data_IF_721685793970
#
_entry.id   IF_721685793970
#
_cell.length_a   1.000
_cell.length_b   1.000
_cell.length_c   1.000
_cell.angle_alpha   90.00
_cell.angle_beta   90.00
_cell.angle_gamma   90.00
#
_symmetry.space_group_name_H-M   'P 1'
#
loop_
_entity.id
_entity.type
_entity.pdbx_description
1 polymer ?
#
# COMPACT_ATOMS: atom_id res chain seq x y z
N UNK A 1 -9.96 0.78 12.24
CA UNK A 1 -10.45 0.12 11.38
C UNK A 1 -8.99 -0.49 10.71
N UNK A 2 -8.62 -2.11 10.22
CA UNK A 2 -7.89 -2.62 9.76
C UNK A 2 -7.87 -2.77 8.46
N UNK A 3 -7.51 -2.43 7.13
CA UNK A 3 -6.87 -2.73 6.12
C UNK A 3 -6.03 -3.35 5.41
N UNK A 4 -5.76 -4.74 4.68
CA UNK A 4 -4.86 -5.51 3.82
C UNK A 4 -4.78 -5.38 2.74
N UNK A 5 -3.74 -4.85 1.78
CA UNK A 5 -3.65 -4.59 0.85
C UNK A 5 -1.87 -4.83 0.38
N UNK A 6 -2.10 -6.06 -0.97
CA UNK A 6 -0.58 -6.84 -1.14
C UNK A 6 0.07 -5.73 -2.06
N UNK A 7 0.98 -5.14 -1.44
CA UNK A 7 2.11 -4.74 -2.13
C UNK A 7 3.24 -5.32 -3.06
N UNK A 8 3.37 -5.10 -4.36
CA UNK A 8 4.83 -5.47 -5.01
C UNK A 8 5.60 -4.89 -5.12
N UNK A 9 7.07 -5.41 -4.76
CA UNK A 9 8.51 -4.66 -4.48
C UNK A 9 9.09 -5.14 -5.22
N UNK A 10 9.30 -4.36 -6.71
CA UNK A 10 10.17 -4.81 -7.71
C UNK A 10 11.20 -4.02 -7.82
N UNK A 11 12.64 -4.90 -7.55
CA UNK A 11 14.11 -4.40 -8.10
C UNK A 11 14.70 -3.57 -8.70
N UNK A 12 15.39 -2.80 -8.86
CA UNK A 12 15.65 -1.97 -10.22
C UNK A 12 17.16 -2.26 -10.25
N UNK A 13 17.56 -2.09 -11.61
CA UNK A 13 18.79 -2.21 -11.97
C UNK A 13 19.91 -1.38 -10.80
N UNK A 14 19.92 -0.33 -10.06
CA UNK A 14 20.53 0.29 -9.17
C UNK A 14 20.19 -0.30 -7.95
N UNK A 15 19.76 -1.52 -7.52
CA UNK A 15 19.85 -2.76 -5.99
C UNK A 15 18.64 -1.24 -4.97
N UNK A 16 17.76 -0.57 -5.86
CA UNK A 16 16.48 -0.09 -5.28
C UNK A 16 15.49 -1.20 -4.97
N UNK A 17 14.10 -0.42 -4.66
CA UNK A 17 13.44 -1.16 -4.90
C UNK A 17 12.00 -0.01 -5.07
N UNK A 18 11.45 -0.23 -6.12
CA UNK A 18 9.67 -0.05 -6.36
C UNK A 18 8.74 -0.93 -6.42
N UNK A 19 7.99 -0.33 -4.96
CA UNK A 19 6.73 -0.43 -4.40
C UNK A 19 5.68 0.06 -5.26
N UNK A 20 5.16 -0.95 -5.35
CA UNK A 20 3.23 -0.24 -6.12
C UNK A 20 2.33 -1.57 -5.49
N UNK A 21 1.03 -0.95 -5.82
CA UNK A 21 0.07 -1.44 -4.86
C UNK A 21 -1.09 -1.85 -6.34
N UNK A 22 -1.31 -2.88 -6.45
CA UNK A 22 -2.08 -3.65 -7.77
C UNK A 22 -3.98 -3.12 -7.70
N UNK A 23 -3.71 -2.83 -6.54
CA UNK A 23 -5.56 -2.46 -6.16
C UNK A 23 -5.83 -0.94 -6.01
N UNK A 24 -4.40 -0.69 -5.15
CA UNK A 24 -4.61 0.96 -5.14
C UNK A 24 -4.07 1.70 -6.13
N UNK A 25 -4.77 2.22 -7.08
CA UNK A 25 -4.60 3.74 -8.32
C UNK A 25 -3.53 4.49 -7.69
N UNK A 26 -2.33 4.17 -8.46
CA UNK A 26 -1.23 5.45 -8.80
C UNK A 26 -0.59 5.29 -6.92
N UNK A 27 -0.90 4.38 -6.41
CA UNK A 27 -0.29 4.49 -5.01
C UNK A 27 0.95 3.28 -5.28
N UNK A 28 2.08 4.40 -5.52
CA UNK A 28 3.41 3.78 -5.46
C UNK A 28 4.13 4.23 -4.31
N UNK A 29 5.78 3.64 -4.11
CA UNK A 29 6.76 4.13 -3.01
C UNK A 29 8.11 3.61 -3.69
N UNK A 30 9.21 3.87 -3.02
CA UNK A 30 10.42 4.28 -3.43
C UNK A 30 10.96 3.57 -2.26
N UNK A 31 12.25 3.31 -2.50
CA UNK A 31 13.19 2.98 -1.02
C UNK A 31 14.81 2.07 -2.20
N UNK A 32 15.61 2.67 -1.11
CA UNK A 32 17.13 2.41 -1.74
C UNK A 32 17.08 0.70 -0.80
N UNK A 33 16.53 0.53 -0.07
CA UNK A 33 16.31 -1.21 0.48
C UNK A 33 15.05 -1.86 0.26
N UNK A 34 14.74 -2.76 0.69
CA UNK A 34 13.26 -3.32 0.88
C UNK A 34 12.87 -3.13 1.70
N UNK A 35 13.79 -2.49 3.08
CA UNK A 35 12.65 -2.20 4.73
C UNK A 35 12.20 -0.46 4.21
N UNK A 36 13.22 -0.09 3.47
CA UNK A 36 12.49 1.43 3.59
C UNK A 36 11.39 1.22 2.54
N UNK A 37 11.55 0.77 0.65
CA UNK A 37 10.20 0.55 0.31
C UNK A 37 9.29 0.55 1.38
N UNK A 38 8.96 -0.60 2.01
CA UNK A 38 8.21 -1.13 2.95
C UNK A 38 7.40 0.05 3.91
N UNK A 39 8.68 0.64 4.36
CA UNK A 39 7.88 1.57 4.96
C UNK A 39 7.51 2.83 4.38
N UNK A 40 7.69 2.99 3.01
CA UNK A 40 7.62 3.97 2.46
C UNK A 40 6.21 3.66 1.76
N UNK A 41 6.01 2.51 1.35
CA UNK A 41 5.00 1.51 1.16
C UNK A 41 3.65 1.60 2.06
N UNK A 42 3.77 1.54 3.22
CA UNK A 42 2.64 1.72 4.51
C UNK A 42 2.42 3.09 4.48
N UNK A 43 3.27 4.11 4.62
CA UNK A 43 2.55 5.64 4.10
C UNK A 43 1.83 5.66 3.19
N UNK A 44 2.70 5.39 1.59
CA UNK A 44 1.46 5.60 0.94
C UNK A 44 0.14 4.57 0.70
N UNK A 45 0.06 3.79 1.20
CA UNK A 45 -0.84 3.04 1.55
C UNK A 45 -1.93 3.90 2.18
N UNK A 46 -1.46 4.14 3.74
CA UNK A 46 -2.13 4.96 4.34
C UNK A 46 -2.99 6.16 3.79
N UNK A 47 -2.08 6.69 3.31
CA UNK A 47 -2.57 8.33 2.75
C UNK A 47 -3.71 8.10 1.51
N UNK A 48 -3.30 7.08 0.79
CA UNK A 48 -4.49 6.59 -0.08
C UNK A 48 -5.55 6.16 0.08
N UNK A 49 -5.57 5.18 1.35
CA UNK A 49 -6.83 4.56 1.97
C UNK A 49 -8.05 5.82 3.49
N UNK A 50 -6.99 6.51 3.67
CA UNK A 50 -7.35 7.65 4.41
C UNK A 50 -7.97 8.64 3.39
N UNK A 51 -7.32 9.31 2.17
CA UNK A 51 -8.12 9.81 1.39
C UNK A 51 -9.38 9.44 0.85
N UNK A 52 -9.37 7.90 -0.08
CA UNK A 52 -10.71 7.82 -0.24
C UNK A 52 -11.58 7.52 0.89
N UNK A 53 -11.37 6.52 2.12
CA UNK A 53 -12.33 6.80 3.23
C UNK A 53 -12.83 8.70 3.60
N UNK A 54 -12.30 9.17 3.16
CA UNK A 54 -12.93 11.10 3.51
C UNK A 54 -13.76 11.33 2.13
N UNK A 55 -13.77 10.93 1.27
CA UNK A 55 -14.58 11.27 0.08
C UNK A 55 -16.10 10.49 0.79
N UNK A 56 -16.79 11.47 0.34
CA UNK A 56 -18.68 11.42 0.34
C UNK A 56 -19.42 10.17 0.14
N UNK A 57 -18.89 9.43 -1.10
CA UNK A 57 -19.18 8.44 -1.40
C UNK A 57 -18.12 7.34 -1.98
N UNK A 58 -16.56 7.37 -1.36
CA UNK A 58 -15.15 6.68 -1.64
C UNK A 58 -15.65 5.30 -1.38
N UNK A 59 -15.17 4.35 -2.09
CA UNK A 59 -14.91 2.89 -2.09
C UNK A 59 -13.78 2.55 -2.12
N UNK A 60 -13.42 1.81 -1.16
CA UNK A 60 -12.11 1.01 -0.92
C UNK A 60 -12.46 -0.14 -2.40
N UNK A 61 -11.06 -0.38 -3.10
CA UNK A 61 -11.19 -1.16 -4.13
C UNK A 61 -11.11 -3.00 -3.32
N UNK A 62 -11.57 -3.74 -4.72
CA UNK A 62 -11.35 -5.24 -3.78
C UNK A 62 -9.85 -5.67 -3.79
N UNK A 63 -9.61 -6.22 -2.90
CA UNK A 63 -7.93 -6.86 -2.56
C UNK A 63 -7.87 -8.02 -3.41
N UNK A 64 -6.93 -7.97 -4.33
CA UNK A 64 -6.12 -9.14 -5.31
C UNK A 64 -5.87 -9.94 -4.15
N UNK A 65 -6.30 -11.60 -5.27
CA UNK A 65 -5.50 -12.76 -4.41
C UNK A 65 -4.32 -12.52 -4.62
N UNK A 66 -2.99 -13.44 -4.28
CA UNK A 66 -1.46 -13.19 -4.60
C UNK A 66 -1.47 -14.37 -5.62
N UNK A 67 -2.45 -15.13 -6.29
CA UNK A 67 -2.24 -15.91 -7.33
C UNK A 67 -2.64 -15.06 -8.28
N UNK A 68 -3.17 -14.02 -8.44
CA UNK A 68 -4.06 -13.03 -9.67
C UNK A 68 -3.19 -12.25 -9.65
N UNK A 69 -1.47 -11.69 -9.49
CA UNK A 69 -0.78 -10.71 -9.30
C UNK A 69 0.20 -11.59 -10.39
N UNK A 70 0.37 -10.24 -11.19
CA UNK A 70 1.19 -10.03 -12.56
C UNK A 70 2.55 -9.63 -11.68
N UNK A 71 3.66 -11.18 -11.49
CA UNK A 71 4.79 -10.83 -10.98
C UNK A 71 6.10 -11.38 -12.21
N UNK A 72 7.03 -10.61 -11.84
CA UNK A 72 8.21 -10.45 -12.71
C UNK A 72 9.31 -11.36 -11.72
N UNK A 73 10.47 -11.28 -12.27
CA UNK A 73 11.21 -12.28 -11.45
C UNK A 73 12.55 -11.38 -10.91
N UNK A 74 12.48 -11.49 -9.62
CA UNK A 74 12.71 -11.18 -8.51
C UNK A 74 12.11 -9.78 -7.64
N UNK A 75 10.61 -9.93 -8.25
CA UNK A 75 9.57 -9.38 -7.66
C UNK A 75 9.52 -10.33 -5.83
N UNK A 76 9.26 -8.86 -4.84
CA UNK A 76 8.83 -9.29 -3.73
C UNK A 76 6.99 -9.07 -3.21
N UNK A 77 6.09 -9.88 -2.96
CA UNK A 77 5.05 -9.68 -2.48
C UNK A 77 5.10 -9.49 -1.17
N UNK A 78 4.54 -8.11 -0.54
CA UNK A 78 3.98 -8.26 0.42
C UNK A 78 2.79 -7.64 1.38
N UNK A 79 2.08 -8.36 2.30
CA UNK A 79 1.00 -7.98 3.21
C UNK A 79 0.96 -6.72 3.54
N UNK A 80 0.74 -5.26 3.46
CA UNK A 80 0.91 -3.95 4.18
C UNK A 80 -0.60 -4.06 4.58
N UNK A 81 -0.23 -4.24 6.29
CA UNK A 81 -1.35 -3.61 6.74
C UNK A 81 -1.79 -2.56 7.59
N UNK A 82 -2.61 -1.32 7.27
CA UNK A 82 -3.19 0.07 7.25
C UNK A 82 -4.02 -0.15 8.48
N UNK A 83 -3.51 0.53 9.77
CA UNK A 83 -4.33 1.34 10.93
C UNK A 83 -4.84 2.48 10.67
N UNK A 84 -6.22 2.36 10.02
CA UNK A 84 -7.02 3.87 10.34
C UNK A 84 -7.78 4.11 11.72
N UNK A 85 -7.63 5.51 12.47
CA UNK A 85 -8.47 5.67 14.09
C UNK A 85 -9.18 6.74 13.24
N UNK A 86 -10.41 6.80 13.32
CA UNK A 86 -11.09 7.58 13.42
C UNK A 86 -11.28 8.23 14.56
N UNK A 87 -10.81 9.09 15.50
CA UNK A 87 -10.81 10.02 16.47
C UNK A 87 -11.71 10.84 15.96
N UNK A 88 -13.42 10.25 16.14
CA UNK A 88 -14.16 11.83 16.54
C UNK A 88 -13.63 12.27 18.00
N UNK A 89 -12.73 13.33 18.09
CA UNK A 89 -12.73 14.27 19.10
C UNK A 89 -13.88 14.70 20.06
N UNK A 90 -13.94 13.48 21.11
CA UNK A 90 -14.70 13.98 22.25
C UNK A 90 -13.76 13.32 23.16
N UNK A 91 -13.13 14.06 23.98
CA UNK A 91 -12.52 14.17 25.17
C UNK A 91 -13.31 15.24 25.51
N UNK A 92 -14.38 15.38 25.85
CA UNK A 92 -15.20 16.64 26.37
C UNK A 92 -15.13 17.03 27.63
#
# INVERSE_FOLDING_TARGET
>A
MKFIYPAVFRPTEDKKYNAFFPDLACCEANGDTLDDAIENANAAAYDWIYTELMEFEGKLPPVSDESDLELQEGDVVRNISVNIRFQDGWDE
#
